data_IF_271203752678
#
_entry.id   IF_271203752678
#
_cell.length_a   1.000
_cell.length_b   1.000
_cell.length_c   1.000
_cell.angle_alpha   90.00
_cell.angle_beta   90.00
_cell.angle_gamma   90.00
#
_symmetry.space_group_name_H-M   'P 1'
#
loop_
_entity.id
_entity.type
_entity.pdbx_description
1 polymer ?
#
# COMPACT_ATOMS: atom_id res chain seq x y z
N UNK A 1 -63.65 -37.87 -20.97
CA UNK A 1 -62.67 -37.10 -20.79
C UNK A 1 -62.91 -35.83 -19.92
N UNK A 2 -62.29 -36.52 -18.62
CA UNK A 2 -62.12 -36.04 -17.66
C UNK A 2 -60.96 -34.34 -17.17
N UNK A 3 -61.74 -33.64 -17.09
CA UNK A 3 -61.29 -32.30 -16.55
C UNK A 3 -60.08 -32.63 -15.65
N UNK A 4 -59.37 -31.69 -15.77
CA UNK A 4 -57.62 -31.98 -14.72
C UNK A 4 -58.20 -30.54 -13.67
N UNK A 5 -58.51 -31.20 -12.23
CA UNK A 5 -58.92 -29.77 -11.36
C UNK A 5 -58.33 -28.53 -11.12
N UNK A 6 -58.79 -27.27 -11.34
CA UNK A 6 -58.39 -25.87 -11.20
C UNK A 6 -56.92 -25.83 -10.23
N UNK A 7 -57.10 -26.88 -9.12
CA UNK A 7 -56.33 -26.56 -8.05
C UNK A 7 -55.04 -27.21 -8.08
N UNK A 8 -55.03 -28.42 -9.01
CA UNK A 8 -53.72 -29.16 -9.48
C UNK A 8 -52.79 -27.75 -10.47
N UNK A 9 -53.59 -26.60 -11.18
CA UNK A 9 -52.47 -26.14 -11.93
C UNK A 9 -52.25 -25.33 -11.31
N UNK A 10 -52.69 -24.70 -10.02
CA UNK A 10 -52.27 -23.76 -9.04
C UNK A 10 -50.90 -24.24 -8.31
N UNK A 11 -50.52 -25.72 -8.23
CA UNK A 11 -49.21 -26.20 -7.28
C UNK A 11 -48.34 -26.48 -8.34
N UNK A 12 -48.53 -26.68 -9.31
CA UNK A 12 -47.40 -26.46 -10.71
C UNK A 12 -46.89 -25.18 -11.16
N UNK A 13 -47.21 -23.69 -11.02
CA UNK A 13 -47.47 -23.04 -11.17
C UNK A 13 -46.59 -22.37 -10.20
N UNK A 14 -46.69 -22.70 -8.90
CA UNK A 14 -45.82 -22.47 -7.05
C UNK A 14 -44.93 -22.40 -7.58
N UNK A 15 -44.50 -24.12 -7.81
CA UNK A 15 -43.36 -24.55 -8.11
C UNK A 15 -42.73 -24.30 -9.02
N UNK A 16 -42.83 -23.71 -10.18
CA UNK A 16 -42.30 -23.05 -11.47
C UNK A 16 -41.98 -21.82 -11.09
N UNK A 17 -42.18 -21.03 -9.81
CA UNK A 17 -41.59 -19.86 -9.26
C UNK A 17 -40.87 -19.81 -8.52
N UNK A 18 -40.43 -20.91 -7.40
CA UNK A 18 -39.57 -21.06 -6.67
C UNK A 18 -38.17 -21.85 -7.08
N UNK A 19 -37.92 -22.18 -8.35
CA UNK A 19 -36.88 -22.91 -9.44
C UNK A 19 -35.88 -21.63 -9.77
N UNK A 20 -36.86 -20.19 -10.27
CA UNK A 20 -35.83 -19.61 -10.90
C UNK A 20 -34.99 -18.59 -10.18
N UNK A 21 -35.29 -18.37 -8.61
CA UNK A 21 -34.71 -17.48 -7.54
C UNK A 21 -33.52 -18.10 -7.30
N UNK A 22 -32.95 -19.03 -7.68
CA UNK A 22 -32.03 -19.84 -6.91
C UNK A 22 -30.83 -19.67 -8.50
N UNK A 23 -30.23 -18.46 -9.05
CA UNK A 23 -29.10 -18.96 -9.35
C UNK A 23 -28.68 -16.60 -10.23
N UNK A 24 -29.17 -16.25 -9.31
CA UNK A 24 -27.99 -15.11 -9.43
C UNK A 24 -27.15 -15.21 -8.90
N UNK A 25 -26.24 -15.72 -9.73
CA UNK A 25 -24.87 -15.89 -9.15
C UNK A 25 -24.14 -14.10 -9.24
N UNK A 26 -23.87 -14.03 -8.18
CA UNK A 26 -23.55 -12.74 -7.94
C UNK A 26 -21.89 -12.63 -8.25
N UNK A 27 -21.74 -11.81 -9.87
CA UNK A 27 -20.26 -12.25 -10.80
C UNK A 27 -19.75 -11.27 -9.51
N UNK A 28 -19.19 -12.16 -8.60
CA UNK A 28 -18.41 -11.00 -7.62
C UNK A 28 -16.87 -11.14 -8.55
N UNK A 29 -16.64 -9.76 -8.87
CA UNK A 29 -14.75 -9.40 -8.91
C UNK A 29 -14.02 -10.01 -7.86
N UNK A 30 -13.10 -11.00 -8.33
CA UNK A 30 -12.09 -11.12 -6.78
C UNK A 30 -11.20 -10.08 -6.58
N UNK A 31 -11.49 -9.61 -5.60
CA UNK A 31 -10.90 -8.27 -4.91
C UNK A 31 -9.47 -8.98 -4.29
N UNK A 32 -8.67 -8.38 -5.16
CA UNK A 32 -6.85 -9.25 -4.46
C UNK A 32 -6.16 -7.98 -3.72
N UNK A 33 -6.32 -8.94 -2.04
CA UNK A 33 -5.43 -7.20 -1.52
C UNK A 33 -3.84 -7.83 -1.39
N UNK A 34 -2.67 -6.84 -0.68
CA UNK A 34 -1.98 -7.26 -0.43
C UNK A 34 -1.87 -8.01 1.02
N UNK A 35 -0.77 -9.09 0.78
CA UNK A 35 -0.87 -9.74 1.76
C UNK A 35 0.37 -10.02 2.20
N UNK A 36 0.97 -9.96 3.20
CA UNK A 36 2.40 -10.58 3.49
C UNK A 36 2.29 -12.10 4.22
N UNK A 37 3.43 -12.85 3.46
CA UNK A 37 3.66 -14.04 3.67
C UNK A 37 5.04 -14.19 4.29
N UNK A 38 4.88 -14.61 5.30
CA UNK A 38 6.12 -15.20 6.20
C UNK A 38 6.54 -16.90 5.34
N UNK A 39 7.58 -16.68 5.28
CA UNK A 39 8.08 -17.98 4.78
C UNK A 39 9.37 -18.81 6.10
N UNK A 40 9.43 -20.27 5.75
CA UNK A 40 10.26 -20.48 6.88
C UNK A 40 11.78 -21.41 5.86
N UNK A 41 12.64 -20.32 5.72
CA UNK A 41 13.85 -20.52 5.80
C UNK A 41 14.32 -21.76 5.37
N UNK A 42 14.50 -22.13 6.33
CA UNK A 42 15.24 -23.87 6.56
C UNK A 42 14.23 -24.75 5.73
N UNK A 43 12.93 -24.64 5.58
CA UNK A 43 11.89 -25.77 4.61
C UNK A 43 12.01 -25.52 2.71
N UNK A 44 13.27 -24.51 2.48
CA UNK A 44 13.78 -24.49 1.39
C UNK A 44 14.34 -25.42 0.55
N UNK A 45 13.35 -25.86 -0.56
CA UNK A 45 13.71 -27.38 -1.57
C UNK A 45 15.48 -27.03 -1.93
N UNK A 46 16.00 -27.94 -1.74
CA UNK A 46 17.94 -27.65 -2.71
C UNK A 46 17.14 -27.81 -4.13
N UNK A 47 16.00 -27.79 -5.09
CA UNK A 47 16.28 -27.86 -6.22
C UNK A 47 16.02 -26.60 -6.56
N UNK A 48 15.77 -24.89 -5.74
CA UNK A 48 15.79 -24.11 -6.00
C UNK A 48 16.83 -23.06 -5.92
N UNK A 49 17.63 -22.42 -6.89
CA UNK A 49 19.11 -21.32 -7.26
C UNK A 49 18.92 -20.58 -5.67
N UNK A 50 17.69 -20.10 -5.14
CA UNK A 50 17.35 -19.13 -3.65
C UNK A 50 16.47 -19.03 -3.43
N UNK A 51 16.27 -18.13 -2.39
CA UNK A 51 14.89 -18.42 -1.95
C UNK A 51 13.86 -17.33 -2.57
N UNK A 52 14.15 -16.64 -3.51
CA UNK A 52 13.38 -15.91 -4.10
C UNK A 52 12.35 -16.19 -5.12
N UNK A 53 13.35 -17.48 -6.01
CA UNK A 53 12.92 -18.53 -7.12
C UNK A 53 11.68 -19.40 -6.05
N UNK A 54 11.63 -19.46 -5.14
CA UNK A 54 11.04 -20.80 -4.24
C UNK A 54 9.92 -19.69 -3.67
N UNK A 55 9.77 -18.68 -3.52
CA UNK A 55 8.67 -17.90 -2.95
C UNK A 55 8.09 -17.70 -4.07
N UNK A 56 8.64 -17.23 -5.46
CA UNK A 56 7.41 -17.24 -6.00
C UNK A 56 7.14 -18.16 -7.02
N UNK A 57 7.98 -19.67 -6.95
CA UNK A 57 6.93 -20.63 -7.12
C UNK A 57 5.91 -20.91 -6.46
N UNK A 58 5.94 -20.83 -5.06
CA UNK A 58 4.49 -21.12 -4.10
C UNK A 58 3.66 -20.04 -4.10
N UNK A 59 4.22 -18.77 -4.84
CA UNK A 59 2.76 -17.79 -4.96
C UNK A 59 2.12 -17.97 -6.51
N UNK A 60 2.82 -18.58 -7.37
CA UNK A 60 2.21 -19.04 -7.93
C UNK A 60 1.30 -20.34 -8.13
N UNK A 61 1.50 -20.97 -7.59
CA UNK A 61 0.80 -22.22 -7.42
C UNK A 61 0.09 -21.59 -6.56
N UNK A 62 -0.26 -20.85 -6.23
CA UNK A 62 -2.03 -20.50 -5.48
C UNK A 62 -2.59 -19.82 -6.30
N UNK A 63 -1.96 -19.13 -7.91
CA UNK A 63 -2.25 -18.27 -8.54
C UNK A 63 -3.51 -18.49 -9.65
N UNK A 64 -3.75 -19.57 -9.95
CA UNK A 64 -4.17 -20.95 -10.94
C UNK A 64 -6.06 -20.77 -10.82
N UNK A 65 -6.44 -19.06 -11.57
CA UNK A 65 -7.28 -19.39 -12.40
C UNK A 65 -7.18 -18.17 -13.57
N UNK A 66 -6.92 -19.03 -14.69
CA UNK A 66 -6.66 -18.34 -16.14
C UNK A 66 -7.70 -17.41 -16.30
N UNK A 67 -8.25 -16.22 -16.20
CA UNK A 67 -9.14 -15.45 -16.69
C UNK A 67 -8.17 -14.65 -17.72
N UNK A 68 -8.71 -15.23 -18.74
CA UNK A 68 -7.57 -14.78 -20.01
C UNK A 68 -7.66 -13.49 -20.54
N UNK A 69 -7.48 -12.40 -19.36
CA UNK A 69 -7.92 -11.03 -19.72
C UNK A 69 -6.90 -10.14 -18.95
N UNK A 70 -5.87 -10.62 -18.19
CA UNK A 70 -5.07 -9.96 -17.27
C UNK A 70 -3.67 -9.96 -17.97
N UNK A 71 -3.43 -8.98 -18.99
CA UNK A 71 -1.86 -8.68 -18.96
C UNK A 71 -1.09 -8.30 -18.04
N UNK A 72 0.05 -9.03 -17.19
CA UNK A 72 0.92 -8.48 -16.59
C UNK A 72 0.79 -9.90 -15.43
N UNK A 73 0.61 -10.99 -15.52
CA UNK A 73 1.19 -11.98 -14.15
C UNK A 73 2.65 -11.51 -13.56
N UNK A 74 3.46 -10.50 -14.34
CA UNK A 74 4.68 -9.97 -12.87
C UNK A 74 4.45 -8.89 -12.57
N UNK A 75 3.05 -8.40 -12.66
CA UNK A 75 2.76 -7.63 -11.10
C UNK A 75 1.93 -8.22 -9.71
N UNK A 76 2.31 -9.54 -9.57
CA UNK A 76 1.63 -10.12 -8.43
C UNK A 76 2.93 -9.86 -7.08
N UNK A 77 3.96 -10.11 -7.49
CA UNK A 77 4.72 -9.84 -5.97
C UNK A 77 5.45 -8.48 -6.34
N UNK A 78 4.99 -7.89 -4.90
CA UNK A 78 5.03 -6.53 -4.83
C UNK A 78 6.85 -6.48 -4.33
N UNK A 79 7.32 -7.36 -3.32
CA UNK A 79 8.40 -7.09 -2.77
C UNK A 79 8.53 -8.31 -2.01
N UNK A 80 10.25 -8.73 -1.87
CA UNK A 80 10.24 -9.97 -1.56
C UNK A 80 11.70 -9.55 -0.01
N UNK A 81 11.35 -9.67 1.17
CA UNK A 81 12.00 -10.06 2.22
C UNK A 81 13.08 -10.84 2.56
N UNK A 82 14.11 -10.44 2.65
CA UNK A 82 15.51 -11.46 2.85
C UNK A 82 16.00 -11.35 4.49
N UNK A 83 15.97 -10.40 4.71
CA UNK A 83 16.74 -10.09 6.02
C UNK A 83 16.45 -9.92 7.27
N UNK A 84 15.18 -8.70 7.40
CA UNK A 84 14.67 -8.33 8.59
C UNK A 84 13.44 -10.15 9.01
N UNK A 85 13.05 -10.56 8.11
CA UNK A 85 12.34 -12.23 7.83
C UNK A 85 12.29 -12.45 6.39
N UNK A 86 12.10 -13.52 6.18
CA UNK A 86 12.05 -14.55 5.74
C UNK A 86 10.33 -14.35 4.51
N UNK A 87 10.34 -13.99 3.38
CA UNK A 87 9.35 -13.81 3.04
C UNK A 87 8.63 -12.71 1.49
N UNK A 88 7.17 -12.79 1.22
CA UNK A 88 6.81 -11.79 0.36
C UNK A 88 5.63 -11.27 0.47
N UNK A 89 5.93 -10.02 0.05
CA UNK A 89 4.19 -9.56 -0.06
C UNK A 89 3.81 -8.93 -1.58
N UNK A 90 2.57 -10.35 -1.53
CA UNK A 90 2.12 -10.89 -2.98
C UNK A 90 0.35 -9.60 -2.80
N UNK A 91 -0.07 -9.75 -3.83
CA UNK A 91 -1.66 -9.58 -4.40
C UNK A 91 -2.41 -10.64 -4.40
N UNK A 92 -2.80 -11.61 -3.40
CA UNK A 92 -3.80 -12.43 -3.38
C UNK A 92 -5.51 -11.76 -2.87
N UNK A 93 -5.97 -12.88 -3.54
CA UNK A 93 -7.28 -13.14 -2.74
C UNK A 93 -7.41 -13.78 -1.51
N UNK A 94 -8.73 -13.53 -0.56
CA UNK A 94 -8.64 -14.07 0.54
C UNK A 94 -8.48 -15.55 0.16
N UNK A 95 -8.77 -16.72 -1.04
CA UNK A 95 -9.08 -17.94 -1.18
C UNK A 95 -7.49 -18.11 -1.17
N UNK A 96 -6.85 -17.74 -2.40
CA UNK A 96 -5.34 -17.72 -2.35
C UNK A 96 -4.43 -17.65 -0.99
N UNK A 97 -4.76 -16.65 -0.45
CA UNK A 97 -3.74 -16.70 0.79
C UNK A 97 -4.51 -17.55 2.33
N UNK A 98 -5.59 -18.27 2.08
CA UNK A 98 -6.11 -19.29 3.20
C UNK A 98 -5.35 -20.43 2.66
N UNK A 99 -4.91 -20.67 1.21
CA UNK A 99 -4.55 -21.71 0.53
C UNK A 99 -2.93 -21.52 0.73
N UNK A 100 -2.33 -20.60 0.95
CA UNK A 100 -1.14 -20.56 0.83
C UNK A 100 -0.82 -21.00 2.38
N UNK A 101 -1.31 -20.17 3.26
CA UNK A 101 -1.66 -21.08 5.00
C UNK A 101 -0.78 -22.01 5.44
N UNK A 102 -2.07 -22.90 4.50
CA UNK A 102 -1.94 -24.05 4.08
C UNK A 102 -0.87 -25.03 3.88
N UNK A 103 0.09 -24.18 2.86
CA UNK A 103 1.30 -25.19 2.09
C UNK A 103 2.51 -25.03 3.64
N UNK A 104 3.36 -26.10 3.56
CA UNK A 104 4.40 -26.23 3.71
C UNK A 104 6.01 -25.26 3.55
N UNK A 105 6.38 -24.81 4.85
CA UNK A 105 7.53 -23.58 4.55
C UNK A 105 6.47 -22.47 4.27
N UNK A 106 5.36 -22.38 4.81
CA UNK A 106 4.68 -21.19 5.06
C UNK A 106 4.49 -20.96 7.22
N UNK A 107 4.83 -19.95 7.40
CA UNK A 107 4.80 -19.86 8.48
C UNK A 107 3.54 -18.89 9.22
N UNK A 108 3.31 -17.78 8.37
CA UNK A 108 2.01 -16.55 8.12
C UNK A 108 1.89 -16.34 6.93
N UNK A 109 0.23 -15.76 7.06
CA UNK A 109 -0.07 -14.83 5.55
C UNK A 109 -1.07 -14.41 6.50
N UNK A 110 -0.86 -12.83 6.30
CA UNK A 110 -1.70 -11.28 6.74
C UNK A 110 -1.94 -10.69 6.16
N UNK A 111 -2.94 -9.95 6.03
CA UNK A 111 -3.13 -8.79 5.09
C UNK A 111 -2.17 -7.50 5.45
N UNK A 112 -1.98 -7.04 3.94
CA UNK A 112 -0.58 -5.86 4.63
C UNK A 112 -2.05 -4.99 5.53
N UNK A 113 -1.30 -3.99 6.81
CA UNK A 113 -1.95 -2.71 7.46
C UNK A 113 -1.07 -1.46 7.25
N UNK A 114 -1.55 -1.07 6.27
CA UNK A 114 -0.51 0.44 6.07
C UNK A 114 -0.64 1.25 7.14
N UNK A 115 0.23 1.31 8.06
CA UNK A 115 0.23 2.64 9.21
C UNK A 115 0.62 3.74 8.66
N UNK A 116 -0.45 4.93 9.01
CA UNK A 116 0.16 6.23 8.14
C UNK A 116 1.33 6.49 9.61
N UNK A 117 2.04 6.93 8.96
CA UNK A 117 3.34 7.38 9.72
C UNK A 117 2.73 8.77 10.31
N UNK A 118 2.54 9.20 11.89
CA UNK A 118 2.28 10.28 12.25
C UNK A 118 4.12 10.90 11.96
N UNK A 119 4.08 11.88 11.34
CA UNK A 119 5.32 12.57 10.99
C UNK A 119 6.11 13.12 11.95
N UNK A 120 7.84 13.06 12.48
CA UNK A 120 8.57 13.54 13.09
C UNK A 120 8.02 15.42 12.26
N UNK A 121 7.79 16.05 13.84
CA UNK A 121 7.70 17.59 13.14
C UNK A 121 8.88 18.06 13.28
N UNK A 122 9.43 18.41 12.32
CA UNK A 122 10.77 19.39 12.55
C UNK A 122 10.33 20.97 12.41
N UNK A 123 10.53 21.48 13.45
CA UNK A 123 10.91 22.65 13.27
C UNK A 123 12.25 23.38 12.76
N UNK A 124 11.94 23.70 11.46
CA UNK A 124 12.85 24.81 11.27
C UNK A 124 13.07 26.72 11.39
N UNK A 125 14.36 27.11 11.18
CA UNK A 125 14.38 28.69 11.53
C UNK A 125 15.38 29.09 10.14
N UNK A 126 14.70 30.05 9.42
CA UNK A 126 15.52 30.71 8.42
C UNK A 126 16.06 32.19 9.28
N UNK A 127 17.01 32.92 8.59
CA UNK A 127 17.61 34.09 8.82
C UNK A 127 17.58 34.95 7.63
N UNK A 128 17.20 36.10 7.75
CA UNK A 128 17.03 36.84 6.33
C UNK A 128 18.58 37.54 6.58
N UNK A 129 19.01 37.52 5.45
CA UNK A 129 20.61 37.90 5.24
C UNK A 129 20.21 38.68 3.86
N UNK A 130 19.86 39.34 3.59
CA UNK A 130 19.72 39.75 2.25
C UNK A 130 19.08 41.65 2.71
N UNK A 131 17.89 41.78 1.77
CA UNK A 131 17.02 43.06 1.59
C UNK A 131 15.95 42.93 2.83
N UNK A 132 16.06 44.03 3.75
CA UNK A 132 14.92 44.06 5.11
C UNK A 132 13.65 43.66 4.75
N UNK A 133 13.01 44.07 3.69
CA UNK A 133 12.00 44.00 2.78
C UNK A 133 11.78 42.29 2.37
N UNK A 134 11.34 41.68 2.41
CA UNK A 134 11.66 40.27 1.31
C UNK A 134 10.49 39.37 1.65
N UNK A 135 9.99 38.54 0.52
CA UNK A 135 8.60 37.24 0.44
C UNK A 135 9.24 36.47 0.11
N UNK A 136 9.46 35.51 0.53
CA UNK A 136 10.23 34.26 0.22
C UNK A 136 8.82 33.00 0.03
N UNK A 137 8.63 32.84 -0.66
CA UNK A 137 7.78 31.22 -1.13
C UNK A 137 8.46 29.85 -1.00
N UNK A 138 7.91 28.81 -0.09
CA UNK A 138 8.21 27.45 -0.21
C UNK A 138 7.65 27.00 -1.94
N UNK A 139 8.51 26.30 -2.02
CA UNK A 139 8.47 24.85 -3.05
C UNK A 139 9.19 23.61 -2.65
N UNK A 140 8.34 22.64 -2.77
CA UNK A 140 8.58 21.43 -2.14
C UNK A 140 8.61 20.62 -3.44
N UNK A 141 9.71 19.88 -3.47
CA UNK A 141 10.14 18.66 -4.71
C UNK A 141 8.80 18.04 -4.60
N UNK A 142 8.00 17.03 -5.31
CA UNK A 142 7.61 16.11 -5.40
C UNK A 142 8.25 14.61 -4.85
N UNK A 143 7.29 13.92 -3.60
CA UNK A 143 7.73 13.01 -3.31
C UNK A 143 6.51 11.99 -3.44
N UNK A 144 7.48 10.63 -4.15
CA UNK A 144 6.09 9.56 -4.44
C UNK A 144 5.65 9.27 -3.21
N UNK A 145 4.33 9.22 -2.69
CA UNK A 145 3.44 8.40 -1.77
C UNK A 145 3.77 9.48 -0.51
N UNK A 146 4.19 9.80 -0.30
CA UNK A 146 3.94 11.60 0.78
C UNK A 146 3.38 12.77 0.47
N UNK A 147 2.86 13.14 1.03
CA UNK A 147 2.39 14.62 1.81
C UNK A 147 3.44 15.56 2.29
N UNK A 148 3.37 16.65 1.72
CA UNK A 148 4.47 16.85 2.46
C UNK A 148 3.47 18.60 2.64
N UNK A 149 3.41 19.53 3.89
CA UNK A 149 2.85 20.29 4.53
C UNK A 149 3.61 21.38 5.03
N UNK A 150 4.08 22.23 4.51
CA UNK A 150 4.78 23.32 5.07
C UNK A 150 3.84 24.46 5.21
N UNK A 151 3.61 25.06 6.75
CA UNK A 151 3.11 26.30 7.28
C UNK A 151 4.39 27.40 7.95
N UNK A 152 4.04 28.34 7.69
CA UNK A 152 2.97 29.28 6.39
C UNK A 152 4.26 28.99 5.18
N UNK A 153 3.55 29.12 4.04
CA UNK A 153 3.71 28.86 2.87
C UNK A 153 4.37 29.88 1.95
N UNK A 154 4.97 31.16 2.73
CA UNK A 154 5.01 32.34 2.60
C UNK A 154 6.03 32.92 4.00
N UNK A 155 7.03 33.30 3.53
CA UNK A 155 7.85 33.78 4.41
C UNK A 155 8.19 35.13 4.62
N UNK A 156 7.42 36.48 4.88
CA UNK A 156 7.76 37.76 4.63
C UNK A 156 8.89 38.47 6.04
N UNK A 157 10.32 38.72 5.39
CA UNK A 157 10.68 39.77 6.20
C UNK A 157 10.73 40.97 6.09
N UNK A 158 10.47 42.07 7.44
CA UNK A 158 10.28 43.07 7.35
C UNK A 158 11.77 43.88 8.19
N UNK A 159 12.96 42.80 8.34
CA UNK A 159 14.10 43.94 8.75
C UNK A 159 14.92 42.49 8.51
N UNK A 160 16.65 43.10 8.04
CA UNK A 160 17.63 41.89 8.25
C UNK A 160 17.86 41.59 9.47
N UNK A 161 18.37 39.97 9.57
CA UNK A 161 18.80 39.22 10.38
C UNK A 161 17.51 38.95 11.31
N UNK A 162 16.29 39.26 10.84
CA UNK A 162 14.84 38.70 11.27
C UNK A 162 15.03 37.08 11.18
N UNK A 163 14.81 36.82 12.55
CA UNK A 163 14.52 34.91 12.39
C UNK A 163 12.77 35.04 11.93
N UNK A 164 12.60 34.19 10.89
CA UNK A 164 11.07 33.05 11.14
C UNK A 164 10.96 31.94 10.99
N UNK A 165 10.60 31.44 11.68
CA UNK A 165 10.47 29.96 11.66
C UNK A 165 9.16 29.14 11.14
N UNK A 166 9.53 27.95 10.62
CA UNK A 166 8.05 27.28 9.23
C UNK A 166 7.92 26.00 10.58
N UNK A 167 7.41 25.33 9.78
CA UNK A 167 6.70 24.15 10.35
C UNK A 167 6.51 23.22 8.95
N UNK A 168 7.57 22.25 8.80
CA UNK A 168 7.27 21.03 8.01
C UNK A 168 6.77 19.52 8.25
N UNK A 169 5.24 18.99 7.46
CA UNK A 169 5.06 17.57 8.25
C UNK A 169 4.72 17.14 7.05
N UNK A 170 5.50 15.71 7.26
CA UNK A 170 5.31 14.57 6.22
C UNK A 170 4.28 13.66 5.96
N UNK A 171 3.59 13.79 5.75
CA UNK A 171 2.20 12.54 6.08
C UNK A 171 2.73 10.99 4.92
N UNK A 172 2.94 10.45 5.18
CA UNK A 172 3.07 9.09 4.31
C UNK A 172 1.45 8.90 3.62
N UNK A 173 1.18 8.78 2.38
CA UNK A 173 -0.02 8.12 2.28
C UNK A 173 -0.05 7.14 1.26
N UNK A 174 1.17 6.71 0.70
CA UNK A 174 1.30 5.36 0.25
C UNK A 174 2.47 4.11 0.35
N UNK A 175 2.61 3.28 0.15
CA UNK A 175 4.31 2.46 0.56
C UNK A 175 5.15 2.75 0.05
N UNK A 176 6.67 3.04 0.60
CA UNK A 176 7.79 3.42 -0.10
C UNK A 176 8.47 2.56 -0.37
N UNK A 177 9.22 2.20 -1.49
CA UNK A 177 10.15 0.78 -1.56
C UNK A 177 11.42 0.89 -1.35
N UNK A 178 11.62 2.22 -1.53
CA UNK A 178 13.00 3.08 -1.03
C UNK A 178 13.14 4.37 -0.34
N UNK A 179 13.92 4.71 0.42
CA UNK A 179 14.17 6.26 1.25
C UNK A 179 14.10 7.05 0.26
N UNK A 180 13.27 7.89 0.38
CA UNK A 180 13.01 8.88 -1.15
C UNK A 180 13.46 10.29 -0.31
N UNK A 181 14.54 10.93 -0.93
CA UNK A 181 15.12 12.15 -0.61
C UNK A 181 14.49 13.38 -1.50
N UNK A 182 14.29 14.64 -1.23
CA UNK A 182 13.64 15.57 -1.30
C UNK A 182 14.22 16.79 -1.05
N UNK A 183 14.17 18.11 -1.50
CA UNK A 183 14.51 19.64 -1.68
C UNK A 183 13.29 20.14 -0.98
N UNK A 184 13.76 21.00 0.26
CA UNK A 184 12.66 21.91 -0.18
C UNK A 184 13.55 23.25 -0.11
N UNK A 185 12.56 24.26 -0.70
CA UNK A 185 13.23 25.81 -1.42
C UNK A 185 12.10 26.59 -1.10
N UNK A 186 13.08 27.57 -1.00
CA UNK A 186 12.65 28.97 -0.36
C UNK A 186 13.27 30.06 -1.40
N UNK A 187 11.95 30.65 -2.05
CA UNK A 187 12.54 31.46 -3.32
C UNK A 187 11.57 32.74 -2.90
N UNK A 188 12.42 34.16 -3.80
CA UNK A 188 11.85 35.31 -3.71
C UNK A 188 12.51 36.05 -4.84
N UNK A 189 12.69 35.40 -5.89
CA UNK A 189 12.57 35.23 -7.58
C UNK A 189 14.01 35.80 -7.55
N UNK A 190 14.91 36.05 -6.89
CA UNK A 190 16.12 36.39 -7.42
C UNK A 190 17.59 35.70 -6.54
N UNK A 191 17.03 35.18 -4.78
CA UNK A 191 17.48 34.48 -4.02
C UNK A 191 16.74 32.80 -3.74
N UNK A 192 17.75 31.78 -3.97
CA UNK A 192 17.11 30.88 -3.62
C UNK A 192 18.04 29.80 -2.33
N UNK A 193 17.36 29.36 -1.27
CA UNK A 193 17.84 29.01 -0.27
C UNK A 193 16.88 27.25 -0.51
N UNK A 194 18.13 26.26 -0.20
CA UNK A 194 17.93 24.73 -0.79
C UNK A 194 18.24 24.19 0.92
N UNK A 195 17.00 23.30 1.48
CA UNK A 195 17.54 22.43 2.48
C UNK A 195 16.90 21.21 2.06
N UNK A 196 17.98 20.05 2.24
CA UNK A 196 17.92 18.64 2.31
C UNK A 196 16.80 18.27 3.41
N UNK A 197 15.92 16.77 2.89
CA UNK A 197 14.97 16.25 3.38
C UNK A 197 14.71 14.99 3.35
N UNK A 198 14.96 14.07 4.39
CA UNK A 198 15.05 12.64 4.16
C UNK A 198 13.39 12.16 4.33
N UNK A 199 12.72 11.23 3.82
CA UNK A 199 11.65 10.74 4.62
C UNK A 199 11.68 9.41 4.32
N UNK A 200 11.66 9.12 5.72
CA UNK A 200 11.60 7.63 5.87
C UNK A 200 10.68 7.08 6.76
N UNK A 201 9.96 6.12 6.16
CA UNK A 201 8.72 5.21 6.30
C UNK A 201 9.43 4.13 7.22
N UNK A 202 9.08 3.60 8.48
CA UNK A 202 9.09 2.52 9.23
C UNK A 202 7.83 1.46 8.73
N UNK A 203 8.00 0.44 7.69
CA UNK A 203 6.98 -0.18 8.12
C UNK A 203 6.85 -1.27 9.36
N UNK A 204 6.06 -1.40 10.02
CA UNK A 204 5.73 -2.25 11.37
C UNK A 204 5.57 -3.41 11.06
N UNK A 205 6.96 -4.12 11.11
CA UNK A 205 6.41 -5.61 11.33
C UNK A 205 5.53 -6.00 12.50
N UNK A 206 4.69 -6.53 12.37
CA UNK A 206 3.88 -7.32 13.55
C UNK A 206 4.50 -7.46 14.60
N UNK A 207 5.85 -7.13 15.03
CA UNK A 207 6.49 -7.60 16.50
C UNK A 207 6.75 -6.64 17.46
N UNK A 208 5.82 -6.43 17.74
CA UNK A 208 5.62 -5.30 18.97
C UNK A 208 4.65 -5.58 19.76
N UNK A 209 4.20 -6.50 20.36
CA UNK A 209 3.21 -7.04 21.77
C UNK A 209 3.72 -6.01 22.63
N UNK A 210 3.37 -5.21 23.35
CA UNK A 210 4.00 -4.47 24.54
C UNK A 210 4.03 -5.58 26.07
N UNK A 211 4.96 -5.50 26.16
CA UNK A 211 4.96 -5.90 27.91
C UNK A 211 4.63 -4.90 28.68
#
# INVERSE_FOLDING_TARGET
MAGIPAKCLFFFLSSCLTINLVLSASNSQITKKTYIVQMDRSAMPGTFADHVAWYSSMIQSVASQPNKNDEAEEERIIYSYQTAFHGVAARLSEEEAERLEKQHGVMAVFPETIYQLHTTRSPGTVTNVGSPVSNYHVSVSPFKGVFVKVEPTTLSFTSKHQKLSYKVTFRTNSRQTAPESGNLIWKDGVHRIQSSKDARTKVATAEERPQ
#
